data_IF_536947512958
#
_entry.id   IF_536947512958
#
_cell.length_a   1.000
_cell.length_b   1.000
_cell.length_c   1.000
_cell.angle_alpha   90.00
_cell.angle_beta   90.00
_cell.angle_gamma   90.00
#
_symmetry.space_group_name_H-M   'P 1'
#
loop_
_entity.id
_entity.type
_entity.pdbx_description
1 polymer ?
#
# COMPACT_ATOMS: atom_id res chain seq x y z
N UNK A 1 -10.25 2.91 -33.71
CA UNK A 1 -8.95 2.47 -32.14
C UNK A 1 -9.10 3.78 -31.05
N UNK A 2 -9.87 3.40 -29.97
CA UNK A 2 -9.87 4.46 -29.02
C UNK A 2 -8.75 4.39 -28.08
N UNK A 3 -7.86 5.50 -28.18
CA UNK A 3 -6.54 5.65 -27.13
C UNK A 3 -7.73 6.24 -25.72
N UNK A 4 -6.94 5.52 -25.06
CA UNK A 4 -7.27 5.63 -23.58
C UNK A 4 -6.46 6.24 -23.30
N UNK A 5 -7.03 7.88 -23.14
CA UNK A 5 -5.81 8.87 -22.36
C UNK A 5 -5.85 8.13 -21.24
N UNK A 6 -4.41 8.40 -20.67
CA UNK A 6 -3.83 8.25 -19.06
C UNK A 6 -3.77 9.00 -18.40
N UNK A 7 -5.15 9.52 -18.06
CA UNK A 7 -4.85 10.39 -16.28
C UNK A 7 -4.04 10.21 -15.86
N UNK A 8 -3.53 11.07 -15.28
CA UNK A 8 -2.36 10.87 -14.24
C UNK A 8 -2.96 10.18 -12.98
N UNK A 9 -2.64 8.83 -12.73
CA UNK A 9 -3.56 8.52 -11.65
C UNK A 9 -2.72 9.21 -10.07
N UNK A 10 -3.78 9.78 -9.43
CA UNK A 10 -3.69 9.91 -8.08
C UNK A 10 -2.98 8.82 -7.20
N UNK A 11 -1.94 9.15 -6.22
CA UNK A 11 -1.50 7.97 -5.60
C UNK A 11 -2.72 7.19 -4.64
N UNK A 12 -2.26 6.28 -5.22
CA UNK A 12 -3.23 4.83 -4.39
C UNK A 12 -2.95 4.95 -2.68
N UNK A 13 -3.98 5.27 -2.04
CA UNK A 13 -3.68 5.13 -0.56
C UNK A 13 -3.07 3.70 -0.41
N UNK A 14 -2.13 3.79 0.00
CA UNK A 14 -1.17 2.47 1.08
C UNK A 14 -1.62 2.08 2.28
N UNK A 15 -1.41 0.80 2.67
CA UNK A 15 -1.84 0.10 3.73
C UNK A 15 -0.39 0.34 4.86
N UNK A 16 -0.99 1.78 5.91
CA UNK A 16 -0.16 1.98 7.16
C UNK A 16 -0.07 1.27 8.09
N UNK A 17 -1.23 0.43 8.27
CA UNK A 17 -1.44 -0.49 9.67
C UNK A 17 -0.74 -1.86 9.25
N UNK A 18 -0.15 -1.82 8.29
CA UNK A 18 0.95 -3.19 8.15
C UNK A 18 2.25 -2.53 9.16
N UNK A 19 2.64 -1.21 8.77
CA UNK A 19 3.35 -1.00 10.21
C UNK A 19 3.54 -0.64 11.17
N UNK A 20 2.12 -0.82 11.68
CA UNK A 20 1.83 -1.46 13.83
C UNK A 20 2.57 -2.40 13.81
N UNK A 21 3.48 -3.43 13.06
CA UNK A 21 4.23 -4.57 13.06
C UNK A 21 5.48 -4.34 13.06
N UNK A 22 5.87 -4.81 14.65
CA UNK A 22 7.71 -4.86 14.32
C UNK A 22 8.15 -5.32 13.47
N UNK A 23 7.87 -6.68 12.99
CA UNK A 23 8.42 -7.39 11.50
C UNK A 23 8.28 -6.84 10.59
N UNK A 24 6.98 -6.68 9.77
CA UNK A 24 6.90 -5.67 8.96
C UNK A 24 7.71 -4.40 8.85
N UNK A 25 8.24 -3.65 9.91
CA UNK A 25 8.87 -2.48 10.18
C UNK A 25 9.86 -2.45 9.39
N UNK A 26 10.51 -3.59 9.95
CA UNK A 26 11.88 -3.71 10.17
C UNK A 26 12.40 -4.39 8.81
N UNK A 27 11.84 -5.51 7.95
CA UNK A 27 11.56 -5.71 6.70
C UNK A 27 11.28 -4.85 5.77
N UNK A 28 10.46 -3.53 6.23
CA UNK A 28 10.19 -2.24 5.04
C UNK A 28 11.07 -1.60 5.21
N UNK A 29 12.25 -1.41 5.86
CA UNK A 29 13.44 -0.74 6.42
C UNK A 29 14.61 -1.76 5.47
N UNK A 30 15.07 -2.47 5.21
CA UNK A 30 16.02 -3.59 4.70
C UNK A 30 15.26 -3.52 3.20
N UNK A 31 13.85 -2.96 3.00
CA UNK A 31 13.41 -3.12 1.42
C UNK A 31 13.87 -1.79 0.79
N UNK A 32 13.68 -1.24 1.56
CA UNK A 32 13.91 0.63 1.44
C UNK A 32 15.41 1.08 1.05
N UNK A 33 16.19 0.43 2.20
CA UNK A 33 17.96 0.81 2.27
C UNK A 33 18.20 0.13 0.95
N UNK A 34 17.72 -1.32 0.52
CA UNK A 34 17.99 -1.86 -1.05
C UNK A 34 17.47 -0.95 -1.73
N UNK A 35 16.09 -0.47 -2.30
CA UNK A 35 16.20 0.36 -2.87
C UNK A 35 17.25 1.36 -3.12
N UNK A 36 16.92 2.28 -2.21
CA UNK A 36 17.99 3.73 -2.30
C UNK A 36 18.94 3.15 -2.62
N UNK A 37 19.95 2.47 -2.17
CA UNK A 37 20.82 1.74 -2.85
C UNK A 37 21.40 1.52 -4.42
N UNK A 38 20.51 0.86 -4.83
CA UNK A 38 20.07 0.81 -5.91
C UNK A 38 19.67 2.34 -6.68
N UNK A 39 19.29 3.15 -6.08
CA UNK A 39 19.19 4.62 -6.82
C UNK A 39 20.13 5.08 -6.81
N UNK A 40 21.21 5.39 -5.72
CA UNK A 40 22.27 5.94 -5.45
C UNK A 40 23.58 5.44 -6.94
N UNK A 41 23.55 4.09 -6.88
CA UNK A 41 23.74 3.39 -7.91
C UNK A 41 23.69 3.99 -9.62
N UNK A 42 22.44 4.32 -9.58
CA UNK A 42 22.01 5.23 -10.96
C UNK A 42 22.80 6.11 -11.33
N UNK A 43 23.31 6.85 -10.74
CA UNK A 43 24.42 8.57 -10.47
C UNK A 43 23.51 9.55 -11.73
N UNK A 44 23.52 10.50 -10.65
CA UNK A 44 23.72 11.97 -10.97
C UNK A 44 22.04 12.30 -12.69
N UNK A 45 21.26 12.93 -12.28
CA UNK A 45 20.69 14.16 -12.97
C UNK A 45 20.47 15.25 -12.41
N UNK A 46 20.15 16.25 -13.25
CA UNK A 46 20.02 17.86 -11.91
C UNK A 46 18.67 17.28 -11.13
N UNK A 47 18.66 18.14 -10.20
CA UNK A 47 17.84 18.07 -8.90
C UNK A 47 16.40 18.01 -8.82
N UNK A 48 15.89 18.64 -10.06
CA UNK A 48 14.67 18.53 -10.56
C UNK A 48 14.29 17.39 -11.13
N UNK A 49 15.19 16.46 -11.71
CA UNK A 49 14.63 15.43 -12.61
C UNK A 49 15.10 14.10 -11.29
N UNK A 50 15.95 14.36 -10.33
CA UNK A 50 16.08 12.94 -9.38
C UNK A 50 14.89 13.70 -8.32
N UNK A 51 14.68 14.62 -7.93
CA UNK A 51 13.72 14.58 -6.91
C UNK A 51 12.30 13.58 -6.95
N UNK A 52 11.77 14.13 -8.76
CA UNK A 52 10.72 13.24 -8.80
C UNK A 52 10.95 11.50 -9.01
N UNK A 53 11.88 11.22 -9.26
CA UNK A 53 12.48 10.18 -9.60
C UNK A 53 12.35 9.38 -8.09
N UNK A 54 13.20 9.99 -7.23
CA UNK A 54 13.34 9.28 -5.80
C UNK A 54 11.98 8.85 -5.45
N UNK A 55 11.10 10.08 -5.46
CA UNK A 55 10.16 10.15 -4.76
C UNK A 55 9.18 8.49 -5.56
N UNK A 56 9.11 8.32 -6.90
CA UNK A 56 8.64 7.27 -7.89
C UNK A 56 9.41 6.12 -6.97
N UNK A 57 10.57 5.28 -6.57
CA UNK A 57 11.18 4.60 -6.27
C UNK A 57 10.66 4.70 -5.05
N UNK A 58 10.73 5.42 -3.72
CA UNK A 58 10.03 5.15 -2.60
C UNK A 58 8.69 5.00 -2.60
N UNK A 59 7.50 5.76 -3.75
CA UNK A 59 6.35 5.09 -3.43
C UNK A 59 6.30 4.08 -4.37
N UNK A 60 6.97 3.31 -4.98
CA UNK A 60 7.08 2.44 -5.54
C UNK A 60 7.29 0.83 -4.69
N UNK A 61 8.86 0.98 -4.38
CA UNK A 61 8.74 0.22 -3.05
C UNK A 61 7.70 0.46 -1.92
N UNK A 62 7.13 1.73 -1.64
CA UNK A 62 6.10 1.40 -0.63
C UNK A 62 4.76 0.99 -0.57
N UNK A 63 4.56 0.61 -2.15
CA UNK A 63 3.29 0.57 -3.19
C UNK A 63 3.58 -1.08 -2.88
N UNK A 64 4.88 -1.73 -3.64
CA UNK A 64 4.95 -2.87 -3.19
C UNK A 64 4.72 -3.53 -2.25
N UNK A 65 5.57 -3.22 -0.97
CA UNK A 65 5.40 -3.88 0.12
C UNK A 65 4.26 -3.61 1.20
N UNK A 66 3.76 -2.12 1.33
CA UNK A 66 2.47 -2.33 1.78
C UNK A 66 1.13 -2.30 1.25
N UNK A 67 1.20 -2.71 0.19
CA UNK A 67 0.16 -2.57 -0.85
C UNK A 67 -1.01 -1.90 -0.42
N UNK A 68 -2.47 -1.86 -0.97
CA UNK A 68 -3.62 -1.48 -1.07
C UNK A 68 -3.80 -1.87 0.92
N UNK A 69 -4.63 -0.47 1.49
CA UNK A 69 -5.62 -0.81 2.80
C UNK A 69 -6.64 -1.92 2.31
N UNK A 70 -6.55 -3.11 3.10
CA UNK A 70 -7.64 -3.69 3.24
C UNK A 70 -8.79 -3.22 3.77
N UNK A 71 -10.13 -3.59 2.28
CA UNK A 71 -11.15 -3.11 2.88
C UNK A 71 -12.16 -3.58 3.86
N UNK A 72 -11.78 -3.24 5.07
CA UNK A 72 -12.81 -3.90 6.07
C UNK A 72 -14.19 -3.24 5.73
N UNK A 73 -15.01 -4.04 4.65
CA UNK A 73 -16.45 -3.76 4.85
C UNK A 73 -17.23 -4.55 5.56
N UNK A 74 -17.87 -3.98 6.46
CA UNK A 74 -18.36 -4.98 7.84
C UNK A 74 -19.74 -5.36 6.48
N UNK A 75 -19.62 -6.56 6.01
CA UNK A 75 -20.62 -7.32 5.43
C UNK A 75 -21.81 -7.57 6.52
N UNK A 76 -22.78 -6.73 6.22
CA UNK A 76 -23.93 -7.03 7.38
C UNK A 76 -24.35 -8.23 7.13
N UNK A 77 -24.13 -9.14 6.43
CA UNK A 77 -24.38 -10.71 6.22
C UNK A 77 -22.50 -11.68 6.88
N UNK A 78 -21.81 -11.33 7.23
CA UNK A 78 -20.65 -11.98 7.68
C UNK A 78 -21.63 -12.57 8.65
N UNK A 79 -21.45 -14.30 8.29
CA UNK A 79 -21.58 -15.96 8.74
C UNK A 79 -21.30 -15.66 10.12
N UNK A 80 -19.99 -14.96 10.51
CA UNK A 80 -18.55 -14.97 11.71
C UNK A 80 -19.15 -13.35 12.77
N UNK A 81 -19.87 -12.96 12.01
CA UNK A 81 -20.93 -11.66 13.02
C UNK A 81 -21.77 -12.78 14.37
N UNK A 82 -20.63 -12.45 15.13
CA UNK A 82 -21.43 -12.51 17.01
C UNK A 82 -22.60 -11.98 17.19
N UNK A 83 -22.93 -10.67 16.69
CA UNK A 83 -24.01 -10.29 16.80
C UNK A 83 -25.80 -10.93 16.08
N UNK A 84 -24.97 -10.99 14.58
CA UNK A 84 -26.19 -11.56 13.64
C UNK A 84 -26.20 -13.49 14.43
N UNK A 85 -25.44 -13.61 15.01
CA UNK A 85 -25.50 -15.18 15.10
C UNK A 85 -26.15 -15.48 16.60
N UNK A 86 -25.95 -14.39 17.95
CA UNK A 86 -26.66 -14.18 18.54
C UNK A 86 -28.52 -14.16 18.44
N UNK A 87 -28.61 -12.88 17.64
CA UNK A 87 -30.05 -12.65 16.92
C UNK A 87 -30.45 -13.58 16.58
N UNK A 88 -30.14 -14.59 15.43
CA UNK A 88 -30.54 -15.82 15.07
C UNK A 88 -30.96 -16.71 15.70
N UNK A 89 -29.85 -16.85 16.61
CA UNK A 89 -30.64 -17.71 17.85
C UNK A 89 -31.27 -17.81 18.90
N UNK A 90 -31.53 -16.48 18.75
CA UNK A 90 -32.58 -15.96 19.36
C UNK A 90 -34.09 -16.33 18.72
N UNK A 91 -33.99 -16.81 17.62
CA UNK A 91 -35.44 -16.71 16.62
C UNK A 91 -35.64 -17.92 17.04
N UNK A 92 -35.20 -18.82 16.95
CA UNK A 92 -35.64 -20.41 16.84
C UNK A 92 -36.19 -20.71 18.36
#
# INVERSE_FOLDING_TARGET
MTTKTQQASKPTKLNTAKLSTISHRVCFEQEMDSALAKWEEKGSSTPDEEWPALQQVVYNTAKTYLGKPDRKHQDWFDPNDQEIQTLMSRRD
#
